data_IF_999694493423
#
_entry.id   IF_999694493423
#
_cell.length_a   1.000
_cell.length_b   1.000
_cell.length_c   1.000
_cell.angle_alpha   90.00
_cell.angle_beta   90.00
_cell.angle_gamma   90.00
#
_symmetry.space_group_name_H-M   'P 1'
#
loop_
_entity.id
_entity.type
_entity.pdbx_description
1 polymer ?
#
# COMPACT_ATOMS: atom_id res chain seq x y z
N UNK A 1 2.25 2.18 -26.14
CA UNK A 1 2.58 0.81 -25.33
C UNK A 1 2.28 1.36 -23.60
N UNK A 2 3.38 1.86 -22.81
CA UNK A 2 2.80 2.31 -21.20
C UNK A 2 2.01 3.69 -21.07
N UNK A 3 1.99 4.51 -22.15
CA UNK A 3 1.21 5.74 -21.97
C UNK A 3 -0.53 4.78 -21.90
N UNK A 4 -1.01 4.13 -22.71
CA UNK A 4 -2.23 3.09 -22.39
C UNK A 4 -2.65 2.82 -21.22
N UNK A 5 -1.69 1.97 -20.61
CA UNK A 5 -2.07 1.23 -19.25
C UNK A 5 -1.99 2.12 -18.21
N UNK A 6 -1.20 3.49 -18.54
CA UNK A 6 -1.48 4.03 -17.59
C UNK A 6 -2.92 5.08 -17.53
N UNK A 7 -3.20 5.52 -18.62
CA UNK A 7 -5.15 6.03 -18.80
C UNK A 7 -6.11 4.84 -18.13
N UNK A 8 -5.56 3.72 -18.61
CA UNK A 8 -6.66 2.76 -17.97
C UNK A 8 -6.56 2.60 -16.68
N UNK A 9 -5.91 3.01 -15.57
CA UNK A 9 -5.67 3.39 -14.22
C UNK A 9 -5.94 4.64 -13.74
N UNK A 10 -5.87 5.71 -14.57
CA UNK A 10 -6.77 6.60 -14.13
C UNK A 10 -8.33 6.87 -13.69
N UNK A 11 -8.36 5.82 -14.14
CA UNK A 11 -10.10 5.87 -14.60
C UNK A 11 -10.46 5.18 -13.29
N UNK A 12 -9.95 4.73 -12.13
CA UNK A 12 -10.17 3.83 -10.76
C UNK A 12 -9.55 4.96 -9.69
N UNK A 13 -9.41 6.43 -10.29
CA UNK A 13 -9.20 7.06 -9.12
C UNK A 13 -9.53 8.25 -9.71
N UNK A 14 -9.67 8.94 -11.02
CA UNK A 14 -10.31 10.29 -11.30
C UNK A 14 -11.32 9.91 -12.44
N UNK A 15 -12.80 10.60 -12.53
CA UNK A 15 -13.69 11.00 -13.34
C UNK A 15 -13.33 11.38 -14.53
N UNK A 16 -13.23 10.43 -15.20
CA UNK A 16 -13.13 10.23 -17.33
C UNK A 16 -13.47 11.43 -17.42
N UNK A 17 -15.17 11.89 -16.90
CA UNK A 17 -16.02 12.81 -17.72
C UNK A 17 -15.14 14.42 -17.86
N UNK A 18 -14.21 14.07 -16.81
CA UNK A 18 -13.80 15.85 -16.23
C UNK A 18 -12.22 15.53 -16.71
N UNK A 19 -11.55 14.51 -17.85
CA UNK A 19 -10.16 14.65 -18.00
C UNK A 19 -10.09 14.63 -19.07
N UNK A 20 -9.10 15.91 -19.85
CA UNK A 20 -8.70 15.79 -20.69
C UNK A 20 -7.00 15.25 -20.87
N UNK A 21 -6.87 14.38 -21.68
CA UNK A 21 -5.65 13.66 -21.67
C UNK A 21 -4.86 14.39 -22.88
N UNK A 22 -3.39 14.85 -22.73
CA UNK A 22 -2.36 15.73 -23.92
C UNK A 22 -1.18 15.11 -23.92
N UNK A 23 -0.58 14.64 -25.00
CA UNK A 23 0.95 14.44 -24.90
C UNK A 23 1.84 15.81 -25.23
N UNK A 24 2.55 16.04 -24.26
CA UNK A 24 3.66 16.82 -24.61
C UNK A 24 4.66 17.63 -25.88
N UNK A 25 4.44 15.98 -26.68
CA UNK A 25 5.11 15.80 -27.75
C UNK A 25 4.42 16.88 -28.81
N UNK A 26 3.07 16.55 -28.78
CA UNK A 26 1.89 17.74 -29.19
C UNK A 26 2.82 19.36 -29.64
N UNK A 27 3.47 19.80 -28.54
CA UNK A 27 4.00 20.85 -28.47
C UNK A 27 5.54 20.95 -28.67
N UNK A 28 6.28 20.22 -28.03
CA UNK A 28 7.42 19.81 -27.30
C UNK A 28 8.38 19.06 -28.94
N UNK A 29 7.72 18.43 -29.83
CA UNK A 29 8.66 17.96 -30.72
C UNK A 29 8.57 18.66 -31.89
N UNK A 30 7.72 19.45 -32.06
CA UNK A 30 7.75 20.60 -33.50
C UNK A 30 8.65 21.70 -32.84
N UNK A 31 9.14 22.15 -32.05
CA UNK A 31 10.01 23.14 -30.94
C UNK A 31 11.19 23.03 -31.85
N UNK A 32 11.34 24.33 -32.80
CA UNK A 32 13.01 24.86 -33.34
C UNK A 32 13.74 24.75 -32.56
N UNK A 33 14.98 24.74 -32.86
CA UNK A 33 16.13 24.89 -31.81
C UNK A 33 16.00 26.74 -31.69
N UNK A 34 15.58 27.65 -32.55
CA UNK A 34 15.33 28.98 -31.78
C UNK A 34 14.41 28.95 -31.12
N UNK A 35 13.23 28.13 -30.94
CA UNK A 35 12.28 28.22 -29.93
C UNK A 35 12.64 27.63 -28.26
N UNK A 36 13.55 26.87 -28.71
CA UNK A 36 14.05 25.92 -27.36
C UNK A 36 15.35 27.09 -26.69
N UNK A 37 16.14 27.54 -27.48
CA UNK A 37 16.94 29.10 -27.04
C UNK A 37 16.18 29.93 -27.13
N UNK A 38 14.95 29.85 -27.40
CA UNK A 38 14.68 31.56 -26.48
C UNK A 38 13.43 31.15 -25.34
N UNK A 39 13.17 29.79 -25.29
CA UNK A 39 12.54 29.34 -23.55
C UNK A 39 13.69 28.87 -22.57
N UNK A 40 15.04 28.93 -22.77
CA UNK A 40 16.13 28.71 -22.15
C UNK A 40 16.23 30.32 -22.00
N UNK A 41 16.20 31.36 -22.81
CA UNK A 41 16.51 32.39 -22.30
C UNK A 41 15.37 32.93 -21.45
N UNK A 42 14.63 32.51 -20.90
CA UNK A 42 13.60 32.90 -20.18
C UNK A 42 14.11 33.08 -18.37
N UNK A 43 15.17 32.07 -18.03
CA UNK A 43 15.77 31.42 -16.76
C UNK A 43 17.42 31.85 -16.85
N UNK A 44 17.99 31.83 -16.17
CA UNK A 44 19.15 31.85 -15.80
C UNK A 44 19.61 30.06 -16.00
N UNK A 45 20.69 30.16 -15.61
CA UNK A 45 21.55 28.21 -15.95
C UNK A 45 21.29 28.54 -14.04
N UNK A 46 22.37 29.02 -13.61
CA UNK A 46 22.14 29.21 -11.89
C UNK A 46 20.55 29.41 -11.29
N UNK A 47 19.52 29.29 -11.62
CA UNK A 47 18.21 28.85 -11.22
C UNK A 47 17.81 27.48 -11.25
N UNK A 48 18.44 27.22 -12.52
CA UNK A 48 18.22 25.51 -12.72
C UNK A 48 19.45 24.66 -11.70
N UNK A 49 20.26 25.32 -11.91
CA UNK A 49 21.23 24.25 -10.89
C UNK A 49 20.91 24.64 -9.37
N UNK A 50 19.89 25.53 -9.28
CA UNK A 50 19.73 25.20 -7.68
C UNK A 50 18.88 24.13 -7.53
N UNK A 51 18.03 23.47 -8.29
CA UNK A 51 17.46 22.00 -7.97
C UNK A 51 18.33 21.51 -7.48
N UNK A 52 17.41 20.79 -6.27
CA UNK A 52 17.94 19.49 -5.18
C UNK A 52 19.15 18.63 -5.60
N UNK A 53 18.72 17.83 -6.76
CA UNK A 53 19.94 16.86 -7.73
C UNK A 53 20.72 17.23 -8.21
N UNK A 54 21.06 18.58 -8.67
CA UNK A 54 21.90 19.37 -9.51
C UNK A 54 22.78 19.42 -8.15
N UNK A 55 22.16 20.31 -7.77
CA UNK A 55 23.42 21.36 -6.68
C UNK A 55 23.97 19.77 -5.86
N UNK A 56 23.52 19.06 -5.71
CA UNK A 56 23.65 17.90 -5.18
C UNK A 56 25.11 17.14 -5.66
N UNK A 57 24.88 16.63 -6.69
CA UNK A 57 25.49 15.99 -7.90
C UNK A 57 27.00 16.84 -8.05
N UNK A 58 26.99 18.63 -8.47
CA UNK A 58 27.50 19.17 -8.34
C UNK A 58 28.80 19.73 -7.46
N UNK A 59 28.10 19.24 -5.87
CA UNK A 59 28.25 19.12 -4.68
C UNK A 59 29.70 17.99 -4.97
N UNK A 60 29.18 16.98 -5.13
CA UNK A 60 29.78 15.79 -4.82
C UNK A 60 30.77 15.14 -5.75
N UNK A 61 30.71 16.37 -6.87
CA UNK A 61 31.54 15.94 -8.32
C UNK A 61 31.01 14.99 -9.10
N UNK A 62 29.61 14.58 -8.83
CA UNK A 62 29.22 13.72 -10.01
C UNK A 62 28.96 14.73 -11.30
N UNK A 63 28.79 13.98 -12.41
CA UNK A 63 28.91 14.79 -13.68
C UNK A 63 27.33 14.98 -14.09
N UNK A 64 26.97 16.05 -14.53
CA UNK A 64 25.31 16.38 -15.14
C UNK A 64 25.46 16.51 -16.34
N UNK A 65 24.38 16.16 -17.35
CA UNK A 65 24.28 16.06 -18.66
C UNK A 65 24.03 17.36 -19.11
N UNK A 66 24.36 17.79 -20.22
CA UNK A 66 23.88 19.13 -20.34
C UNK A 66 22.44 19.19 -20.51
N UNK A 67 21.82 18.09 -21.45
CA UNK A 67 20.72 17.60 -21.78
C UNK A 67 19.55 17.84 -20.42
N UNK A 68 20.13 17.25 -19.43
CA UNK A 68 19.30 17.26 -18.09
C UNK A 68 18.86 18.58 -17.81
N UNK A 69 19.56 19.74 -18.36
CA UNK A 69 19.24 21.08 -18.15
C UNK A 69 17.93 21.53 -18.77
N UNK A 70 17.69 20.80 -19.49
CA UNK A 70 16.51 20.89 -20.24
C UNK A 70 14.93 20.70 -20.01
N UNK A 71 15.35 19.28 -19.11
CA UNK A 71 14.14 18.73 -18.56
C UNK A 71 12.96 19.69 -17.51
N UNK A 72 13.88 20.97 -16.89
CA UNK A 72 12.83 21.49 -15.96
C UNK A 72 12.24 22.63 -16.87
N UNK A 73 12.89 23.04 -18.00
CA UNK A 73 12.47 23.99 -19.32
C UNK A 73 11.12 23.25 -19.79
N UNK A 74 11.47 21.50 -20.24
CA UNK A 74 10.46 21.16 -21.01
C UNK A 74 9.08 20.95 -20.35
N UNK A 75 9.31 21.02 -18.96
CA UNK A 75 7.86 20.67 -18.15
C UNK A 75 7.68 22.07 -17.47
N UNK A 76 8.14 22.74 -17.38
CA UNK A 76 7.58 24.18 -16.84
C UNK A 76 6.92 24.83 -18.58
N UNK A 77 6.96 24.53 -19.69
CA UNK A 77 6.51 24.62 -21.03
C UNK A 77 5.54 23.92 -21.49
N UNK A 78 5.31 22.91 -20.68
CA UNK A 78 4.14 21.94 -20.67
C UNK A 78 2.87 22.90 -19.95
N UNK A 79 2.64 23.81 -18.75
CA UNK A 79 1.91 24.33 -18.23
C UNK A 79 1.54 25.59 -19.05
N UNK A 80 2.51 26.31 -19.59
CA UNK A 80 2.26 27.33 -20.70
C UNK A 80 1.45 26.39 -21.79
N UNK A 81 1.63 25.73 -22.24
CA UNK A 81 1.12 24.98 -23.59
C UNK A 81 -0.47 24.26 -23.16
N UNK A 82 -0.82 24.27 -22.22
CA UNK A 82 -2.28 23.57 -21.21
C UNK A 82 -2.61 24.96 -20.79
N UNK A 83 -2.25 26.07 -20.51
CA UNK A 83 -2.71 27.15 -19.66
C UNK A 83 -2.82 26.94 -18.60
N UNK A 84 -2.12 26.36 -17.67
CA UNK A 84 -2.44 25.98 -16.23
C UNK A 84 -3.16 26.64 -15.05
N UNK A 85 -4.13 26.34 -14.41
CA UNK A 85 -3.99 27.15 -13.42
C UNK A 85 -3.95 26.67 -12.04
N UNK A 86 -3.33 25.37 -11.78
CA UNK A 86 -3.36 24.69 -11.10
C UNK A 86 -2.36 23.35 -11.34
N UNK A 87 -1.28 23.27 -10.82
CA UNK A 87 -0.25 21.75 -11.48
C UNK A 87 -0.28 21.24 -9.71
N UNK A 88 -0.47 20.02 -9.98
CA UNK A 88 -0.27 19.10 -8.16
C UNK A 88 1.22 17.90 -8.77
N UNK A 89 1.90 18.00 -7.84
CA UNK A 89 2.76 16.93 -7.91
C UNK A 89 3.49 16.86 -6.24
N UNK A 90 4.34 15.43 -6.48
CA UNK A 90 5.42 15.12 -5.24
C UNK A 90 6.32 16.49 -4.66
N UNK A 91 6.31 16.62 -3.16
CA UNK A 91 7.37 17.04 -2.55
C UNK A 91 8.74 17.17 -3.84
N UNK A 92 8.61 15.97 -4.01
CA UNK A 92 10.10 16.13 -5.42
C UNK A 92 10.01 16.82 -6.47
N UNK A 93 8.83 17.26 -6.88
CA UNK A 93 9.15 18.19 -8.17
C UNK A 93 8.86 19.69 -7.44
N UNK A 94 8.72 20.13 -6.53
CA UNK A 94 8.45 21.67 -5.90
C UNK A 94 9.19 22.68 -7.12
N UNK A 95 10.40 22.04 -7.30
CA UNK A 95 11.58 22.79 -7.94
C UNK A 95 10.95 23.07 -9.19
N UNK A 96 10.53 22.36 -9.94
CA UNK A 96 9.76 21.74 -11.33
C UNK A 96 8.26 22.90 -11.13
N UNK A 97 7.77 22.22 -10.43
CA UNK A 97 6.96 23.31 -10.37
C UNK A 97 6.74 24.77 -10.24
N UNK A 98 7.40 25.18 -9.18
CA UNK A 98 7.68 26.77 -9.37
C UNK A 98 8.46 27.02 -10.24
N UNK A 99 9.22 26.61 -11.04
CA UNK A 99 9.42 26.86 -12.30
C UNK A 99 8.71 27.03 -13.29
N UNK A 100 7.18 25.89 -13.43
CA UNK A 100 6.67 26.42 -14.33
C UNK A 100 6.09 27.88 -14.20
N UNK A 101 5.69 28.28 -12.93
CA UNK A 101 4.90 29.40 -12.41
C UNK A 101 5.96 30.40 -13.23
N UNK A 102 7.17 31.06 -12.97
CA UNK A 102 8.14 31.34 -13.45
C UNK A 102 8.20 31.39 -14.83
N UNK A 103 7.83 30.48 -15.44
CA UNK A 103 7.93 30.20 -16.94
C UNK A 103 6.80 31.07 -17.36
N UNK A 104 5.18 30.76 -17.21
CA UNK A 104 3.98 31.03 -17.36
C UNK A 104 4.25 32.59 -17.43
N UNK A 105 4.98 33.04 -16.75
CA UNK A 105 4.74 34.75 -16.00
C UNK A 105 5.86 35.08 -17.45
N UNK A 106 6.45 34.67 -17.66
CA UNK A 106 7.68 35.23 -18.89
C UNK A 106 6.87 34.79 -20.07
N UNK A 107 5.68 33.77 -20.37
CA UNK A 107 4.82 34.19 -21.33
C UNK A 107 4.09 35.04 -21.17
N UNK A 108 3.71 35.74 -20.19
CA UNK A 108 2.29 36.40 -19.94
C UNK A 108 1.55 35.69 -19.23
N UNK A 109 1.29 34.57 -19.21
CA UNK A 109 0.14 33.69 -18.45
C UNK A 109 0.16 34.45 -16.72
N UNK A 110 -1.56 33.95 -16.24
CA UNK A 110 -1.23 34.21 -15.06
C UNK A 110 -0.61 32.72 -14.26
N UNK A 111 0.33 32.91 -13.41
CA UNK A 111 1.34 31.90 -13.19
C UNK A 111 0.15 30.70 -11.84
N UNK A 112 0.48 29.54 -12.54
CA UNK A 112 -0.45 28.44 -11.81
C UNK A 112 0.07 28.10 -10.32
N UNK A 113 -1.24 28.48 -9.71
CA UNK A 113 -1.12 27.52 -8.17
C UNK A 113 -0.32 26.23 -8.62
N UNK A 114 0.51 26.09 -7.30
CA UNK A 114 0.33 24.67 -6.81
C UNK A 114 0.34 23.84 -6.00
N UNK A 115 -0.44 22.77 -5.96
CA UNK A 115 -0.14 21.77 -4.60
C UNK A 115 0.34 20.50 -4.72
N UNK A 116 1.50 20.74 -3.55
CA UNK A 116 2.44 19.04 -3.10
C UNK A 116 2.13 18.49 -1.98
N UNK A 117 2.03 17.42 -2.63
CA UNK A 117 1.86 16.20 -1.48
C UNK A 117 2.78 15.27 -1.01
N UNK A 118 3.16 15.34 -0.26
CA UNK A 118 4.28 14.26 0.61
C UNK A 118 4.30 12.87 -0.25
N UNK A 119 5.79 12.67 -0.74
CA UNK A 119 5.95 11.14 -0.86
C UNK A 119 5.17 10.18 0.16
N UNK A 120 4.77 9.64 -0.17
CA UNK A 120 4.34 7.61 0.08
C UNK A 120 5.48 6.90 0.60
N UNK A 121 6.18 6.27 1.63
CA UNK A 121 6.67 5.62 1.64
C UNK A 121 5.83 4.00 1.16
N UNK A 122 7.31 3.39 0.51
CA UNK A 122 6.97 2.09 0.28
C UNK A 122 6.47 1.43 1.87
N UNK A 123 5.89 -0.16 1.06
CA UNK A 123 5.72 -1.19 2.26
C UNK A 123 6.90 -1.80 2.98
N UNK A 124 8.19 -1.53 2.69
CA UNK A 124 9.45 -1.68 3.31
C UNK A 124 9.57 -0.16 4.61
N UNK A 125 8.61 0.68 4.54
CA UNK A 125 8.42 1.79 4.94
C UNK A 125 9.83 2.84 5.43
N UNK A 126 10.87 2.71 4.85
CA UNK A 126 12.07 3.65 4.87
C UNK A 126 11.95 3.97 3.24
N UNK A 127 12.29 3.65 1.93
CA UNK A 127 12.39 4.21 1.24
C UNK A 127 11.01 4.19 0.55
N UNK A 128 10.96 5.55 -0.72
CA UNK A 128 9.74 5.77 -1.36
C UNK A 128 9.26 5.30 -2.31
N UNK A 129 7.86 4.58 -2.28
CA UNK A 129 7.30 3.45 -2.77
C UNK A 129 7.72 3.97 -4.65
N UNK A 130 7.99 2.77 -5.10
CA UNK A 130 8.67 2.17 -5.98
C UNK A 130 8.46 0.99 -6.90
N UNK A 131 7.97 0.93 -7.81
CA UNK A 131 7.99 -0.70 -8.82
C UNK A 131 9.43 -0.89 -8.40
N UNK A 132 10.23 -0.26 -8.99
CA UNK A 132 10.98 -0.77 -9.37
C UNK A 132 11.91 -1.47 -7.83
N UNK A 133 11.96 -0.80 -6.73
CA UNK A 133 11.95 -1.48 -5.04
C UNK A 133 11.36 -2.66 -4.61
N UNK A 134 9.79 -3.27 -5.43
CA UNK A 134 8.95 -3.94 -4.88
C UNK A 134 8.28 -3.89 -3.97
N UNK A 135 8.53 -1.98 -3.48
CA UNK A 135 7.99 -2.11 -2.01
C UNK A 135 6.45 -1.27 -2.56
N UNK A 136 5.67 -1.80 -3.97
CA UNK A 136 4.65 -0.56 -3.71
C UNK A 136 3.53 -1.72 -3.90
N UNK A 137 2.30 -0.89 -3.62
CA UNK A 137 1.11 -1.42 -3.94
C UNK A 137 0.22 -0.72 -5.31
N UNK A 138 0.10 -1.79 -6.51
CA UNK A 138 -0.25 -1.05 -7.43
C UNK A 138 -1.83 -1.22 -7.43
N UNK A 139 -2.42 -0.09 -8.28
CA UNK A 139 -3.65 0.30 -8.65
C UNK A 139 -4.74 -0.58 -8.99
N UNK A 140 -3.81 -1.60 -9.89
CA UNK A 140 -4.19 -2.37 -10.90
C UNK A 140 -3.86 -3.93 -10.40
N UNK A 141 -3.71 -3.94 -9.06
CA UNK A 141 -3.39 -5.31 -8.92
C UNK A 141 -4.56 -6.01 -8.21
N UNK A 142 -4.51 -7.55 -7.92
CA UNK A 142 -5.59 -8.24 -7.57
C UNK A 142 -5.97 -7.30 -6.44
N UNK A 143 -7.53 -7.78 -6.10
CA UNK A 143 -7.68 -7.42 -4.18
C UNK A 143 -7.12 -8.27 -3.22
N UNK A 144 -6.94 -9.44 -3.40
CA UNK A 144 -5.93 -9.94 -2.51
C UNK A 144 -4.72 -9.58 -2.24
N UNK A 145 -3.56 -8.67 -3.46
CA UNK A 145 -2.54 -8.41 -3.05
C UNK A 145 -2.36 -7.18 -2.91
N UNK A 146 -3.66 -5.99 -3.15
CA UNK A 146 -3.65 -5.14 -2.39
C UNK A 146 -3.74 -5.08 -1.05
N UNK A 147 -5.01 -5.68 -0.65
CA UNK A 147 -5.43 -6.05 0.78
C UNK A 147 -3.74 -6.32 1.46
N UNK A 148 -3.12 -8.14 0.96
CA UNK A 148 -2.04 -8.28 1.73
C UNK A 148 -0.77 -7.36 2.08
N UNK A 149 -0.80 -6.48 0.72
CA UNK A 149 0.27 -5.33 1.26
C UNK A 149 0.09 -4.53 2.01
N UNK A 150 -1.23 -3.96 1.97
CA UNK A 150 -1.63 -3.10 2.84
C UNK A 150 -1.57 -3.75 4.24
N UNK A 151 -1.75 -4.68 4.54
CA UNK A 151 -1.75 -5.47 5.76
C UNK A 151 0.09 -6.12 6.03
N UNK A 152 0.80 -5.65 5.41
CA UNK A 152 2.35 -6.00 5.30
C UNK A 152 3.14 -4.10 6.06
N UNK A 153 2.34 -3.39 5.42
CA UNK A 153 3.13 -1.87 6.08
C UNK A 153 3.50 -1.29 7.24
N UNK A 154 4.52 -1.05 7.82
CA UNK A 154 4.71 -1.00 9.03
C UNK A 154 3.84 -0.15 9.58
N UNK A 155 3.42 -0.17 10.91
CA UNK A 155 2.85 0.63 12.38
C UNK A 155 2.88 1.88 11.86
N UNK A 156 4.11 2.42 12.01
CA UNK A 156 4.28 3.80 12.13
C UNK A 156 3.50 4.30 10.97
N UNK A 157 3.58 3.97 9.67
CA UNK A 157 3.03 4.09 8.27
C UNK A 157 1.31 4.31 8.08
N UNK A 158 0.83 3.71 9.35
CA UNK A 158 -0.45 3.81 9.46
C UNK A 158 -1.50 4.99 9.09
N UNK A 159 -0.90 6.06 10.06
CA UNK A 159 -1.27 7.05 9.61
C UNK A 159 -1.23 8.19 8.39
N UNK A 160 0.26 8.15 7.98
CA UNK A 160 0.02 8.36 7.04
C UNK A 160 -0.56 7.80 5.50
N UNK A 161 -0.97 6.41 5.48
CA UNK A 161 -1.46 6.01 4.37
C UNK A 161 -2.71 6.42 4.93
N UNK A 162 -3.42 6.17 5.67
CA UNK A 162 -5.16 6.72 5.80
C UNK A 162 -5.32 8.10 5.33
N UNK A 163 -4.24 9.13 5.84
CA UNK A 163 -4.43 10.71 5.14
C UNK A 163 -3.92 10.94 4.08
N UNK A 164 -3.38 9.94 3.31
CA UNK A 164 -3.19 10.28 1.55
C UNK A 164 -4.00 9.61 0.56
N UNK A 165 -3.99 7.78 1.23
CA UNK A 165 -4.62 7.31 0.13
C UNK A 165 -6.14 6.50 0.32
N UNK A 166 -6.88 6.54 1.58
CA UNK A 166 -8.02 6.07 1.85
C UNK A 166 -8.95 6.91 1.43
N UNK A 167 -8.71 7.70 1.02
CA UNK A 167 -10.13 9.05 0.93
C UNK A 167 -10.92 8.78 1.49
N UNK A 168 -10.79 8.81 3.15
CA UNK A 168 -11.95 8.54 3.59
C UNK A 168 -12.11 10.61 4.13
N UNK A 169 -13.19 10.74 4.89
CA UNK A 169 -13.21 12.18 5.66
C UNK A 169 -12.59 11.76 6.94
N UNK A 170 -12.40 13.16 7.25
CA UNK A 170 -11.31 13.57 8.65
C UNK A 170 -11.83 12.36 10.07
N UNK A 171 -13.22 12.50 9.97
CA UNK A 171 -14.08 11.91 11.02
C UNK A 171 -13.53 10.02 10.94
N UNK A 172 -14.11 9.54 9.48
CA UNK A 172 -13.68 8.47 9.43
C UNK A 172 -12.30 8.07 9.50
N UNK A 173 -11.00 8.85 9.21
CA UNK A 173 -10.03 8.39 9.08
C UNK A 173 -9.84 8.48 11.03
N UNK A 174 -9.87 9.65 11.42
CA UNK A 174 -9.61 9.42 13.09
C UNK A 174 -10.10 8.35 13.41
N UNK A 175 -11.38 7.46 12.87
CA UNK A 175 -11.67 6.05 13.69
C UNK A 175 -11.19 5.13 13.52
N UNK A 176 -10.27 5.14 12.28
CA UNK A 176 -9.62 4.15 12.06
C UNK A 176 -7.94 4.07 12.44
N UNK A 177 -8.12 5.46 12.61
CA UNK A 177 -6.32 5.65 13.45
C UNK A 177 -6.68 5.88 15.24
N UNK A 178 -7.97 5.36 15.85
CA UNK A 178 -7.85 5.09 16.79
C UNK A 178 -7.62 3.48 17.23
N UNK A 179 -7.81 2.29 16.28
CA UNK A 179 -7.61 1.14 16.17
C UNK A 179 -6.24 0.83 16.60
N UNK A 180 -6.55 -0.65 16.49
CA UNK A 180 -5.02 -1.18 17.04
C UNK A 180 -4.41 -1.16 16.05
N UNK A 181 -3.07 -1.10 16.10
CA UNK A 181 -2.87 -1.91 14.48
C UNK A 181 -3.19 -2.56 13.37
N UNK A 182 -2.65 -3.50 14.05
CA UNK A 182 -3.48 -4.37 12.97
C UNK A 182 -5.29 -4.10 12.23
N UNK A 183 -6.21 -4.25 13.42
CA UNK A 183 -7.68 -3.43 13.30
C UNK A 183 -7.77 -2.34 11.88
N UNK A 184 -7.01 -1.31 12.18
CA UNK A 184 -6.57 -0.03 11.46
C UNK A 184 -6.02 -0.45 10.21
N UNK A 185 -4.64 -1.52 9.64
CA UNK A 185 -4.67 -1.89 8.36
C UNK A 185 -5.49 -2.48 7.91
N UNK A 186 -6.48 -3.53 8.94
CA UNK A 186 -7.19 -4.34 7.65
C UNK A 186 -8.75 -2.89 7.52
N UNK A 187 -8.74 -2.58 7.99
CA UNK A 187 -9.87 -1.28 7.58
C UNK A 187 -9.32 -0.34 6.42
N UNK A 188 -8.19 0.05 6.17
CA UNK A 188 -6.94 0.59 5.59
C UNK A 188 -7.21 -0.53 4.39
N UNK A 189 -6.75 -1.87 4.22
CA UNK A 189 -6.89 -2.45 3.08
C UNK A 189 -8.02 -2.73 2.68
N UNK A 190 -9.14 -3.00 3.44
CA UNK A 190 -10.59 -2.77 2.58
C UNK A 190 -10.99 -1.65 1.85
N UNK A 191 -10.33 -0.41 2.54
CA UNK A 191 -10.70 0.86 1.57
C UNK A 191 -10.25 0.81 0.57
N UNK A 192 -8.87 0.38 0.49
CA UNK A 192 -8.11 0.54 -0.98
C UNK A 192 -8.82 -0.32 -1.73
N UNK A 193 -9.01 -1.60 -1.32
CA UNK A 193 -9.95 -2.72 -1.87
C UNK A 193 -11.26 -2.29 -2.51
N UNK A 194 -11.84 -1.52 -1.83
CA UNK A 194 -13.19 -1.23 -2.20
C UNK A 194 -13.23 0.17 -3.02
N UNK A 195 -12.43 1.38 -2.96
CA UNK A 195 -12.24 1.88 -4.06
C UNK A 195 -11.85 1.75 -5.08
N UNK A 196 -10.82 0.91 -5.25
CA UNK A 196 -10.07 0.13 -6.66
C UNK A 196 -11.30 -0.86 -7.14
N UNK A 197 -12.02 -1.59 -6.55
CA UNK A 197 -12.74 -2.56 -7.08
C UNK A 197 -13.95 -2.94 -6.28
N UNK A 198 -14.50 -2.15 -5.43
CA UNK A 198 -15.68 -2.03 -4.97
C UNK A 198 -16.05 -3.14 -3.58
N UNK A 199 -17.40 -3.09 -3.21
CA UNK A 199 -17.37 -3.79 -1.69
C UNK A 199 -17.63 -5.02 -1.80
N UNK A 200 -17.66 -5.68 -2.44
CA UNK A 200 -17.60 -7.29 -2.84
C UNK A 200 -16.36 -7.63 -2.99
N UNK A 201 -15.18 -7.37 -3.68
CA UNK A 201 -13.83 -7.29 -3.78
C UNK A 201 -13.14 -7.42 -2.18
N UNK A 202 -13.78 -6.32 -1.74
CA UNK A 202 -12.95 -6.16 -0.12
C UNK A 202 -13.40 -7.01 0.32
N UNK A 203 -14.65 -7.64 0.67
CA UNK A 203 -14.98 -8.43 1.71
C UNK A 203 -14.58 -9.77 0.73
N UNK A 204 -14.35 -9.93 0.36
CA UNK A 204 -13.71 -11.33 -0.58
C UNK A 204 -12.12 -11.47 -0.07
N UNK A 205 -11.25 -10.30 -0.23
CA UNK A 205 -10.34 -10.25 -0.02
C UNK A 205 -9.88 -10.10 1.51
N UNK A 206 -10.75 -9.69 1.89
CA UNK A 206 -10.85 -9.64 3.80
C UNK A 206 -11.13 -11.27 4.02
N UNK A 207 -11.74 -12.06 3.64
CA UNK A 207 -12.63 -13.35 4.05
C UNK A 207 -11.31 -14.20 4.12
N UNK A 208 -10.35 -14.41 2.89
CA UNK A 208 -9.21 -14.60 1.99
C UNK A 208 -8.18 -14.55 2.72
N UNK A 209 -8.34 -13.28 3.56
CA UNK A 209 -6.61 -12.95 4.10
C UNK A 209 -6.83 -13.64 5.71
N UNK A 210 -7.44 -13.71 6.09
CA UNK A 210 -8.44 -14.41 6.96
C UNK A 210 -8.09 -15.65 7.58
N UNK A 211 -8.60 -16.61 6.70
CA UNK A 211 -8.52 -17.85 6.08
C UNK A 211 -6.73 -18.36 5.87
N UNK A 212 -6.34 -17.26 5.28
CA UNK A 212 -4.71 -17.69 4.93
C UNK A 212 -3.76 -17.43 6.09
N UNK A 213 -4.14 -16.56 6.71
CA UNK A 213 -3.57 -16.25 7.98
C UNK A 213 -3.72 -16.80 9.27
N UNK A 214 -5.04 -17.77 8.82
CA UNK A 214 -5.84 -19.07 9.97
C UNK A 214 -4.65 -20.14 9.65
N UNK A 215 -4.60 -20.33 8.21
CA UNK A 215 -3.89 -21.56 7.86
C UNK A 215 -2.58 -21.39 7.89
N UNK A 216 -1.71 -20.28 7.72
CA UNK A 216 -0.32 -20.23 8.29
C UNK A 216 0.27 -20.01 9.64
N UNK A 217 -1.26 -20.24 10.77
CA UNK A 217 -1.17 -20.51 11.99
C UNK A 217 -0.95 -21.95 12.81
N UNK A 218 -1.38 -22.71 11.47
CA UNK A 218 -1.30 -24.15 11.49
C UNK A 218 0.40 -24.58 11.11
N UNK A 219 0.92 -24.89 11.83
CA UNK A 219 2.14 -25.66 11.61
C UNK A 219 1.86 -26.46 10.23
N UNK A 220 2.96 -26.14 9.40
CA UNK A 220 3.06 -26.80 8.09
C UNK A 220 3.15 -28.70 8.06
N UNK A 221 3.37 -29.08 9.34
CA UNK A 221 4.18 -30.04 9.92
C UNK A 221 3.16 -30.30 11.50
N UNK A 222 1.96 -30.99 11.78
CA UNK A 222 1.12 -31.20 12.82
C UNK A 222 1.53 -32.62 13.45
N UNK A 223 1.95 -32.75 14.51
CA UNK A 223 2.13 -33.78 15.43
C UNK A 223 0.47 -34.63 15.05
N UNK A 224 0.94 -35.93 14.72
CA UNK A 224 -0.27 -36.98 15.41
C UNK A 224 0.06 -37.75 15.69
N UNK A 225 -0.87 -37.94 16.88
CA UNK A 225 -0.95 -38.39 18.53
C UNK A 225 -2.26 -39.12 18.65
N UNK A 226 -2.57 -40.20 18.99
CA UNK A 226 -3.50 -41.52 19.19
C UNK A 226 -3.90 -41.14 20.52
N UNK A 227 -5.63 -40.96 20.12
CA UNK A 227 -6.35 -41.29 21.81
C UNK A 227 -6.96 -41.99 21.74
N UNK A 228 -7.08 -42.36 23.11
CA UNK A 228 -7.69 -43.63 23.40
C UNK A 228 -9.68 -43.59 23.68
N UNK A 229 -9.91 -42.47 23.68
CA UNK A 229 -11.54 -41.77 24.20
C UNK A 229 -11.34 -40.85 23.37
N UNK A 230 -12.10 -40.87 21.84
CA UNK A 230 -12.45 -39.86 21.54
C UNK A 230 -13.87 -38.79 22.28
N UNK A 231 -14.60 -39.32 23.37
CA UNK A 231 -15.34 -38.61 23.83
C UNK A 231 -15.17 -37.81 25.17
N UNK A 232 -14.20 -37.98 25.43
CA UNK A 232 -13.38 -37.35 26.60
C UNK A 232 -12.14 -36.37 26.67
N UNK A 233 -12.99 -35.27 26.04
CA UNK A 233 -11.77 -34.11 25.34
C UNK A 233 -10.77 -33.45 26.82
N UNK A 234 -10.97 -33.83 27.59
CA UNK A 234 -9.98 -33.80 28.99
C UNK A 234 -9.42 -34.70 29.43
N UNK A 235 -9.05 -35.86 28.76
CA UNK A 235 -8.45 -36.82 28.72
C UNK A 235 -7.74 -36.80 27.36
N UNK A 236 -7.75 -36.46 26.38
CA UNK A 236 -7.53 -36.81 24.89
C UNK A 236 -5.93 -34.93 25.36
N UNK A 237 -6.80 -34.44 25.90
CA UNK A 237 -5.80 -32.87 25.73
C UNK A 237 -4.32 -33.08 26.67
N UNK A 238 -4.93 -34.69 28.28
CA UNK A 238 -3.43 -34.81 28.44
C UNK A 238 -2.74 -35.79 27.71
N UNK A 239 -3.12 -36.98 26.72
CA UNK A 239 -2.75 -37.47 25.97
C UNK A 239 -2.01 -37.40 25.25
N UNK A 240 -2.59 -36.25 24.40
CA UNK A 240 -1.86 -35.17 23.56
C UNK A 240 -0.65 -34.55 24.02
N UNK A 241 -0.52 -34.34 25.01
CA UNK A 241 0.56 -33.77 26.32
C UNK A 241 -0.14 -31.59 25.77
N UNK A 242 -1.03 -31.47 25.11
CA UNK A 242 -1.28 -30.01 25.45
C UNK A 242 -1.68 -29.73 26.75
N UNK A 243 -2.84 -30.71 27.85
CA UNK A 243 -2.88 -30.27 29.00
C UNK A 243 -1.84 -30.93 29.62
N UNK A 244 -1.44 -30.22 30.82
CA UNK A 244 -0.43 -31.14 31.73
C UNK A 244 -1.21 -31.49 32.66
N UNK A 245 -2.52 -31.55 33.21
CA UNK A 245 -3.02 -32.80 33.89
C UNK A 245 -4.98 -32.19 33.31
N UNK A 246 -5.57 -33.11 34.03
CA UNK A 246 -6.98 -33.21 33.94
C UNK A 246 -7.45 -31.97 34.02
N UNK A 247 -7.15 -31.19 35.09
CA UNK A 247 -7.75 -30.10 35.84
C UNK A 247 -6.82 -28.76 35.16
N UNK A 248 -5.70 -28.61 34.61
CA UNK A 248 -5.17 -27.86 33.69
C UNK A 248 -5.95 -27.77 32.45
N UNK A 249 -6.27 -28.72 31.85
CA UNK A 249 -7.29 -29.20 30.69
C UNK A 249 -8.68 -28.72 30.80
N UNK A 250 -9.22 -28.81 31.76
CA UNK A 250 -10.47 -27.77 32.33
C UNK A 250 -10.17 -26.42 32.15
N UNK A 251 -9.52 -26.13 32.78
CA UNK A 251 -9.62 -24.98 32.85
C UNK A 251 -8.97 -24.42 31.36
N UNK A 252 -8.36 -25.27 30.96
CA UNK A 252 -8.05 -24.34 29.82
C UNK A 252 -9.60 -24.43 28.27
N UNK A 253 -9.88 -25.36 28.35
CA UNK A 253 -11.10 -25.11 27.94
C UNK A 253 -12.40 -23.98 28.32
N UNK A 254 -12.75 -24.38 29.67
CA UNK A 254 -12.90 -23.34 30.41
C UNK A 254 -12.76 -21.56 30.09
N UNK A 255 -11.62 -21.09 29.84
CA UNK A 255 -11.16 -19.99 29.48
C UNK A 255 -11.37 -20.25 28.17
N UNK A 256 -11.81 -20.96 27.31
CA UNK A 256 -11.85 -21.16 25.93
C UNK A 256 -10.27 -20.92 24.93
N UNK A 257 -9.39 -21.29 25.50
CA UNK A 257 -8.19 -21.87 25.05
C UNK A 257 -7.96 -23.04 24.45
N UNK A 258 -9.03 -23.97 24.24
CA UNK A 258 -8.93 -24.86 23.21
C UNK A 258 -10.18 -25.24 22.11
N UNK A 259 -8.84 -24.85 20.87
CA UNK A 259 -10.28 -25.01 19.35
C UNK A 259 -9.48 -26.54 18.85
N UNK A 260 -10.93 -27.38 18.03
CA UNK A 260 -11.00 -28.65 17.07
C UNK A 260 -11.43 -27.87 16.25
N UNK A 261 -10.16 -27.94 15.04
CA UNK A 261 -10.61 -27.32 13.79
C UNK A 261 -10.86 -25.71 13.52
N UNK A 262 -10.14 -25.13 14.42
CA UNK A 262 -10.02 -23.51 14.69
C UNK A 262 -10.82 -23.26 15.08
N UNK A 263 -12.43 -23.73 15.58
CA UNK A 263 -13.67 -23.65 16.46
C UNK A 263 -13.17 -23.41 18.01
N UNK A 264 -14.09 -22.95 18.72
CA UNK A 264 -13.95 -23.10 19.75
C UNK A 264 -14.86 -24.19 20.41
N UNK A 265 -13.91 -25.45 21.89
CA UNK A 265 -14.04 -26.70 22.03
C UNK A 265 -15.01 -26.20 23.54
N UNK A 266 -16.36 -27.24 24.06
CA UNK A 266 -16.82 -27.31 24.80
C UNK A 266 -16.20 -28.22 25.45
N UNK A 267 -16.56 -28.74 26.93
CA UNK A 267 -15.71 -29.59 27.96
C UNK A 267 -16.48 -31.12 27.45
N UNK A 268 -17.54 -30.97 26.71
CA UNK A 268 -18.88 -32.25 26.15
C UNK A 268 -18.59 -32.57 24.66
N UNK A 269 -17.43 -31.90 23.89
CA UNK A 269 -17.02 -31.83 22.69
C UNK A 269 -16.52 -33.26 22.12
N UNK A 270 -17.27 -33.89 21.29
CA UNK A 270 -16.51 -35.18 20.53
C UNK A 270 -15.52 -34.97 19.97
N UNK A 271 -14.47 -35.69 19.57
CA UNK A 271 -13.10 -35.98 18.57
C UNK A 271 -13.47 -36.87 17.72
N UNK A 272 -13.07 -36.39 16.71
CA UNK A 272 -13.17 -37.55 15.27
C UNK A 272 -11.85 -37.34 14.69
N UNK A 273 -11.73 -38.41 14.31
CA UNK A 273 -10.16 -39.12 13.56
C UNK A 273 -9.85 -37.69 12.25
N UNK A 274 -8.93 -37.87 12.47
CA UNK A 274 -8.28 -36.48 11.58
C UNK A 274 -8.40 -35.06 12.09
N UNK A 275 -8.90 -35.08 13.54
CA UNK A 275 -9.79 -33.34 13.88
C UNK A 275 -7.86 -32.92 14.70
N UNK A 276 -8.05 -31.87 14.12
CA UNK A 276 -6.60 -30.66 14.65
C UNK A 276 -7.45 -30.07 15.86
N UNK A 277 -6.56 -30.94 17.05
CA UNK A 277 -6.94 -29.96 18.62
C UNK A 277 -5.85 -28.97 18.84
N UNK A 278 -6.22 -27.93 19.31
CA UNK A 278 -5.13 -26.55 19.14
C UNK A 278 -5.32 -26.08 20.89
N UNK A 279 -4.66 -25.81 21.60
CA UNK A 279 -4.32 -25.59 23.01
C UNK A 279 -3.20 -24.30 23.01
N UNK A 280 -3.88 -22.76 22.99
CA UNK A 280 -3.46 -21.82 22.78
C UNK A 280 -2.95 -21.36 21.24
N UNK A 281 -2.06 -20.42 21.29
CA UNK A 281 -1.58 -19.57 20.35
C UNK A 281 -0.89 -20.90 19.01
N UNK A 282 -0.17 -21.73 19.64
CA UNK A 282 1.46 -22.33 18.69
C UNK A 282 1.26 -24.00 19.20
N UNK A 283 0.39 -24.40 19.97
CA UNK A 283 0.34 -25.74 20.16
C UNK A 283 -0.72 -26.76 19.36
N UNK A 284 -0.34 -27.59 18.30
CA UNK A 284 -1.33 -27.87 17.81
C UNK A 284 -1.18 -29.64 17.37
N UNK A 285 -1.90 -30.33 17.32
CA UNK A 285 -2.27 -32.15 17.28
C UNK A 285 -3.26 -32.36 16.61
N UNK A 286 -2.52 -33.50 15.39
CA UNK A 286 -4.09 -33.63 15.20
C UNK A 286 -4.15 -35.63 15.43
N UNK A 287 -5.24 -35.53 15.59
CA UNK A 287 -6.03 -36.77 16.37
C UNK A 287 -6.37 -37.96 15.54
N UNK A 288 -5.66 -38.81 15.47
CA UNK A 288 -6.02 -40.44 14.98
C UNK A 288 -6.75 -41.40 16.63
N UNK A 289 -7.55 -41.61 15.88
CA UNK A 289 -9.08 -42.60 16.87
C UNK A 289 -8.64 -44.20 16.67
N UNK A 290 -8.10 -44.21 18.24
CA UNK A 290 -7.24 -45.76 18.07
C UNK A 290 -7.99 -46.43 18.82
#
# INVERSE_FOLDING_TARGET
>A
ANAETYFQQVDLVLDRSKIEVRHNSEWLAGMSAADVLRLMAKATLQQVLQREDFADRMKSGAAIGAHEILYPFSQAYDSVAVEADVEIGGTDQLFNLLFGREIQKSFGQEPQDIAVFPLLEGTDGEQKMSKSLGNYIGLAEPPEDIYGKTMSIPDRLIERYVRLVSGLDPEEQADVLAMKPRDGKAALARQLVNRLHGEEAARRAEEDFDLKFRKRELPQEIEERTVANPKDLVAALVETGLGSSRGNARHLIEQGGVRINGQKADVDAELKDGDVLQAGKRRFVRIRVG
#
